data_IF_746007257803
#
_entry.id   IF_746007257803
#
_cell.length_a   1.000
_cell.length_b   1.000
_cell.length_c   1.000
_cell.angle_alpha   90.00
_cell.angle_beta   90.00
_cell.angle_gamma   90.00
#
_symmetry.space_group_name_H-M   'P 1'
#
loop_
_entity.id
_entity.type
_entity.pdbx_description
1 polymer ?
#
# COMPACT_ATOMS: atom_id res chain seq x y z
N UNK A 1 38.09 3.36 -4.53
CA UNK A 1 37.19 3.52 -3.26
C UNK A 1 36.49 1.77 -3.14
N UNK A 2 37.25 0.99 -2.68
CA UNK A 2 36.94 -0.18 -2.48
C UNK A 2 35.68 -0.39 -1.46
N UNK A 3 34.34 -0.87 -1.65
CA UNK A 3 33.55 -0.94 -0.80
C UNK A 3 33.39 -2.38 -0.46
N UNK A 4 33.52 -2.66 1.03
CA UNK A 4 33.96 -3.62 1.62
C UNK A 4 33.23 -5.15 1.36
N UNK A 5 34.21 -6.18 1.14
CA UNK A 5 33.58 -7.20 0.90
C UNK A 5 32.44 -7.92 1.64
N UNK A 6 32.03 -7.13 2.65
CA UNK A 6 31.37 -7.64 3.21
C UNK A 6 29.46 -7.81 2.67
N UNK A 7 29.76 -6.60 1.98
CA UNK A 7 28.47 -6.80 1.11
C UNK A 7 27.88 -7.66 -0.34
N UNK A 8 28.84 -8.33 -0.25
CA UNK A 8 28.53 -9.79 -1.31
C UNK A 8 27.73 -11.02 -0.67
N UNK A 9 27.27 -10.97 0.65
CA UNK A 9 26.45 -11.85 0.90
C UNK A 9 25.42 -11.17 0.87
N UNK A 10 24.37 -12.13 0.03
CA UNK A 10 22.82 -11.87 -0.16
C UNK A 10 22.38 -11.93 1.47
N UNK A 11 22.80 -12.27 1.83
CA UNK A 11 22.12 -12.31 3.76
C UNK A 11 21.92 -10.95 4.13
N UNK A 12 23.21 -9.92 3.66
CA UNK A 12 23.23 -8.85 4.24
C UNK A 12 22.32 -7.94 3.70
N UNK A 13 22.11 -7.92 3.13
CA UNK A 13 20.85 -6.95 1.91
C UNK A 13 19.72 -7.58 1.69
N UNK A 14 19.23 -8.92 1.80
CA UNK A 14 18.11 -8.83 2.46
C UNK A 14 17.75 -8.02 3.87
N UNK A 15 18.77 -8.31 5.09
CA UNK A 15 18.53 -7.80 5.92
C UNK A 15 18.51 -6.26 5.92
N UNK A 16 19.17 -5.71 4.84
CA UNK A 16 19.67 -4.79 5.11
C UNK A 16 17.92 -3.40 4.43
N UNK A 17 17.18 -4.02 3.47
CA UNK A 17 16.39 -4.03 3.28
C UNK A 17 15.20 -4.66 3.84
N UNK A 18 15.01 -5.52 4.61
CA UNK A 18 14.30 -5.33 5.97
C UNK A 18 13.93 -4.42 6.59
N UNK A 19 15.66 -4.10 7.66
CA UNK A 19 15.60 -2.94 8.11
C UNK A 19 14.76 -1.86 7.53
N UNK A 20 14.82 -1.73 6.19
CA UNK A 20 14.56 0.17 5.66
C UNK A 20 12.76 -0.05 5.54
N UNK A 21 12.13 -1.58 5.03
CA UNK A 21 11.58 -1.12 4.43
C UNK A 21 9.96 -1.98 5.47
N UNK A 22 10.56 -2.56 6.40
CA UNK A 22 9.62 -2.61 7.73
C UNK A 22 8.98 -1.56 8.28
N UNK A 23 9.57 -0.51 8.50
CA UNK A 23 8.61 0.89 9.43
C UNK A 23 7.75 1.12 8.27
N UNK A 24 7.93 1.09 6.92
CA UNK A 24 6.83 1.66 6.02
C UNK A 24 6.16 0.94 5.78
N UNK A 25 5.94 -0.43 5.47
CA UNK A 25 4.73 -1.41 5.62
C UNK A 25 4.03 -1.89 6.62
N UNK A 26 5.01 -1.50 7.93
CA UNK A 26 4.34 -1.41 9.54
C UNK A 26 3.14 -0.38 9.61
N UNK A 27 3.37 1.10 8.99
CA UNK A 27 2.95 1.94 8.88
C UNK A 27 1.63 1.88 8.11
N UNK A 28 2.09 0.79 6.85
CA UNK A 28 0.79 1.16 5.72
C UNK A 28 -0.18 0.13 6.83
N UNK A 29 0.32 -0.67 6.81
CA UNK A 29 -0.91 -1.80 7.17
C UNK A 29 -1.69 -1.09 8.15
N UNK A 30 -0.99 -0.53 9.34
CA UNK A 30 -1.83 0.06 10.83
C UNK A 30 -2.74 1.12 9.66
N UNK A 31 -2.20 2.12 8.67
CA UNK A 31 -3.01 2.69 8.41
C UNK A 31 -4.35 2.05 8.28
N UNK A 32 -4.34 0.76 6.97
CA UNK A 32 -5.22 0.08 6.11
C UNK A 32 -6.41 -0.58 7.22
N UNK A 33 -5.90 -1.08 8.20
CA UNK A 33 -6.37 -1.44 9.54
C UNK A 33 -7.29 -0.44 10.01
N UNK A 34 -7.38 1.12 10.37
CA UNK A 34 -7.81 1.98 9.91
C UNK A 34 -8.89 2.25 9.52
N UNK A 35 -8.65 2.44 8.14
CA UNK A 35 -9.47 2.26 6.43
C UNK A 35 -10.43 1.55 6.80
N UNK A 36 -10.32 0.16 7.07
CA UNK A 36 -11.09 -1.22 7.45
C UNK A 36 -12.28 -0.90 8.18
N UNK A 37 -12.13 -0.35 9.35
CA UNK A 37 -12.44 0.05 10.42
C UNK A 37 -13.82 1.28 9.79
N UNK A 38 -13.31 1.96 9.30
CA UNK A 38 -14.30 3.59 9.35
C UNK A 38 -15.21 2.70 7.80
N UNK A 39 -14.50 1.82 6.75
CA UNK A 39 -15.38 1.46 5.85
C UNK A 39 -16.46 0.25 6.71
N UNK A 40 -16.17 -0.09 7.24
CA UNK A 40 -17.44 -0.99 8.60
C UNK A 40 -18.24 0.05 8.99
N UNK A 41 -17.47 0.70 9.46
CA UNK A 41 -18.61 1.86 10.11
C UNK A 41 -19.13 2.91 8.84
N UNK A 42 -18.85 2.62 7.84
CA UNK A 42 -19.69 3.33 6.74
C UNK A 42 -21.24 2.54 6.59
N UNK A 43 -20.87 0.94 6.28
CA UNK A 43 -22.16 0.30 6.92
C UNK A 43 -23.00 0.15 7.67
N UNK A 44 -23.11 1.03 8.98
CA UNK A 44 -23.47 1.43 10.26
C UNK A 44 -24.18 2.37 10.06
N UNK A 45 -23.58 3.81 9.14
CA UNK A 45 -24.09 4.71 8.83
C UNK A 45 -25.40 4.68 7.97
N UNK A 46 -25.30 3.98 6.81
CA UNK A 46 -26.29 3.60 5.86
C UNK A 46 -27.18 3.03 6.21
N UNK A 47 -27.33 2.09 6.91
CA UNK A 47 -28.34 1.79 7.69
C UNK A 47 -29.28 2.35 8.58
N UNK A 48 -28.68 3.23 9.04
CA UNK A 48 -29.21 4.03 10.03
C UNK A 48 -29.70 5.39 9.12
N UNK A 49 -29.54 5.86 8.63
CA UNK A 49 -30.06 6.59 7.08
C UNK A 49 -31.29 6.15 6.38
N UNK A 50 -31.46 4.73 6.53
CA UNK A 50 -32.48 4.00 5.71
C UNK A 50 -33.57 3.89 6.46
N UNK A 51 -33.01 3.45 7.87
CA UNK A 51 -34.27 3.51 9.15
C UNK A 51 -34.90 4.84 9.15
N UNK A 52 -34.18 5.57 8.84
CA UNK A 52 -34.30 7.03 9.22
C UNK A 52 -35.47 7.42 8.31
N UNK A 53 -34.99 7.17 6.95
CA UNK A 53 -36.04 7.44 5.64
C UNK A 53 -37.25 6.78 5.91
N UNK A 54 -37.42 5.32 6.63
CA UNK A 54 -38.36 4.15 6.90
C UNK A 54 -39.65 5.00 7.77
N UNK A 55 -39.01 5.96 8.66
CA UNK A 55 -39.64 6.55 9.93
C UNK A 55 -40.30 7.74 8.88
N UNK A 56 -39.59 8.61 8.23
CA UNK A 56 -40.30 9.99 7.49
C UNK A 56 -41.13 9.28 6.35
N UNK A 57 -40.85 8.09 5.73
CA UNK A 57 -42.12 7.66 4.81
C UNK A 57 -43.51 7.81 5.53
N UNK A 58 -43.68 7.14 6.68
CA UNK A 58 -44.63 7.05 7.56
C UNK A 58 -45.35 8.21 8.73
N UNK A 59 -44.01 9.32 8.49
CA UNK A 59 -44.70 10.35 9.48
C UNK A 59 -43.97 11.55 9.11
N UNK A 60 -44.63 12.46 7.94
CA UNK A 60 -43.95 13.45 7.14
C UNK A 60 -43.45 14.62 8.11
N UNK A 61 -44.30 14.57 9.03
CA UNK A 61 -43.67 15.66 10.20
C UNK A 61 -42.55 15.32 10.96
N UNK A 62 -41.99 13.82 10.81
CA UNK A 62 -40.43 13.43 11.50
C UNK A 62 -39.24 14.82 11.46
N UNK A 63 -38.86 15.53 11.89
CA UNK A 63 -37.54 16.05 12.09
C UNK A 63 -36.44 16.14 11.42
N UNK A 64 -35.97 16.68 9.99
CA UNK A 64 -35.30 16.58 9.51
C UNK A 64 -34.02 16.57 9.11
N UNK A 65 -33.58 17.18 10.92
CA UNK A 65 -32.63 17.61 11.72
C UNK A 65 -31.27 16.02 11.35
N UNK A 66 -32.54 14.71 11.71
CA UNK A 66 -31.74 13.54 12.05
C UNK A 66 -31.24 12.97 11.16
N UNK A 67 -31.91 12.69 10.14
CA UNK A 67 -31.25 12.53 8.39
C UNK A 67 -30.25 13.37 7.93
N UNK A 68 -29.98 14.54 8.10
CA UNK A 68 -28.86 15.66 7.93
C UNK A 68 -27.46 14.96 8.60
N UNK A 69 -27.80 14.73 9.89
CA UNK A 69 -26.60 14.25 10.73
C UNK A 69 -26.27 12.89 10.30
N UNK A 70 -26.90 11.99 10.08
CA UNK A 70 -26.63 10.84 9.39
C UNK A 70 -25.57 11.15 8.05
N UNK A 71 -26.06 11.81 7.21
CA UNK A 71 -25.59 12.16 6.18
C UNK A 71 -24.24 13.19 5.93
N UNK A 72 -24.62 13.57 7.06
CA UNK A 72 -22.99 14.23 7.29
C UNK A 72 -22.04 13.38 7.71
N UNK A 73 -22.30 12.39 8.90
CA UNK A 73 -21.71 11.70 9.54
C UNK A 73 -20.70 10.92 8.55
N UNK A 74 -21.84 10.64 8.06
CA UNK A 74 -21.35 9.14 6.49
C UNK A 74 -20.32 9.94 5.32
N UNK A 75 -20.89 11.08 4.83
CA UNK A 75 -19.61 12.14 4.39
C UNK A 75 -18.10 12.76 4.77
N UNK A 76 -18.73 12.41 6.55
CA UNK A 76 -17.24 12.69 6.85
C UNK A 76 -16.55 11.53 7.03
N UNK A 77 -17.03 10.42 7.27
CA UNK A 77 -16.20 9.36 7.51
C UNK A 77 -15.91 8.74 6.01
N UNK A 78 -16.82 8.78 4.97
CA UNK A 78 -15.80 8.39 3.79
C UNK A 78 -14.56 9.27 3.43
N UNK A 79 -14.81 10.60 3.30
CA UNK A 79 -13.79 11.73 3.30
C UNK A 79 -12.56 11.66 3.84
N UNK A 80 -12.65 11.04 5.34
CA UNK A 80 -11.44 10.52 5.99
C UNK A 80 -11.01 9.45 5.61
N UNK A 81 -11.79 8.38 5.33
CA UNK A 81 -11.26 6.84 4.88
C UNK A 81 -10.53 7.25 3.47
N UNK A 82 -11.05 7.95 2.52
CA UNK A 82 -10.09 8.31 1.55
C UNK A 82 -8.67 8.62 1.77
N UNK A 83 -8.73 9.67 2.88
CA UNK A 83 -7.56 10.68 3.23
C UNK A 83 -6.54 9.39 3.49
N UNK A 84 -6.81 8.71 4.43
CA UNK A 84 -6.08 7.30 5.12
C UNK A 84 -5.65 6.68 4.13
N UNK A 85 -6.68 6.12 3.38
CA UNK A 85 -6.41 5.25 2.49
C UNK A 85 -5.12 5.70 1.26
N UNK A 86 -5.54 6.87 1.07
CA UNK A 86 -4.45 7.42 0.00
C UNK A 86 -2.75 7.52 0.79
N UNK A 87 -2.85 7.64 2.35
CA UNK A 87 -1.57 8.07 3.45
C UNK A 87 -1.27 6.59 3.20
N UNK A 88 -1.66 5.61 3.26
CA UNK A 88 -1.31 4.36 3.81
C UNK A 88 -0.92 3.72 2.11
N UNK A 89 -1.76 4.23 1.12
CA UNK A 89 -0.84 4.28 -0.83
C UNK A 89 0.36 4.56 -0.74
N UNK A 90 0.95 5.68 -0.11
CA UNK A 90 2.03 6.42 -0.03
C UNK A 90 2.80 5.63 0.47
N UNK A 91 2.52 5.08 1.95
CA UNK A 91 3.43 4.54 2.37
C UNK A 91 3.71 3.03 1.97
N UNK A 92 3.13 2.59 1.08
CA UNK A 92 3.40 1.02 0.05
C UNK A 92 4.51 1.34 -0.56
N UNK A 93 3.96 2.47 -1.34
CA UNK A 93 4.61 2.88 -2.42
C UNK A 93 6.05 3.42 -2.09
N UNK A 94 6.66 4.26 -1.16
CA UNK A 94 7.56 4.93 -0.79
C UNK A 94 8.46 3.60 -0.20
N UNK A 95 8.26 2.49 0.13
CA UNK A 95 8.76 1.40 0.36
C UNK A 95 9.12 0.77 -0.84
N UNK A 96 8.07 0.36 -1.42
CA UNK A 96 8.53 -0.12 -2.81
C UNK A 96 9.20 0.65 -3.76
N UNK A 97 9.57 1.94 -3.86
CA UNK A 97 10.72 2.71 -4.27
C UNK A 97 12.32 2.81 -3.42
N UNK A 98 11.78 2.08 -2.31
CA UNK A 98 13.42 1.68 -1.44
C UNK A 98 13.62 0.73 -1.79
N UNK A 99 12.68 -0.64 -2.37
CA UNK A 99 13.16 -1.60 -2.86
C UNK A 99 14.36 -1.73 -3.95
N UNK A 100 13.57 -0.69 -4.71
CA UNK A 100 13.77 -0.27 -6.54
C UNK A 100 15.86 -0.02 -6.08
N UNK A 101 15.53 1.07 -5.08
CA UNK A 101 17.12 1.51 -4.96
C UNK A 101 17.95 0.86 -4.76
N UNK A 102 17.68 -0.25 -3.63
CA UNK A 102 18.60 -1.22 -2.89
C UNK A 102 19.22 -2.53 -3.93
N UNK A 103 17.92 -2.46 -4.95
CA UNK A 103 18.00 -3.44 -6.19
C UNK A 103 18.81 -2.65 -7.12
N UNK A 104 19.01 -1.63 -7.50
CA UNK A 104 19.52 -1.04 -8.62
C UNK A 104 20.97 -0.97 -7.98
N UNK A 105 21.04 -0.23 -6.89
CA UNK A 105 22.83 -0.06 -6.37
C UNK A 105 23.25 -1.33 -6.18
N UNK A 106 22.75 -2.53 -6.22
CA UNK A 106 23.33 -3.53 -5.78
C UNK A 106 23.62 -4.54 -7.07
N UNK A 107 23.10 -4.10 -8.17
CA UNK A 107 23.01 -5.00 -9.33
C UNK A 107 24.47 -3.91 -10.24
N UNK A 108 24.00 -2.60 -9.86
CA UNK A 108 25.38 -1.56 -10.79
C UNK A 108 26.26 -1.92 -10.39
N UNK A 109 26.86 -2.20 -8.73
CA UNK A 109 27.83 -2.81 -8.19
C UNK A 109 28.34 -4.09 -8.77
N UNK A 110 27.61 -5.01 -9.01
CA UNK A 110 27.83 -6.82 -9.49
C UNK A 110 28.36 -6.59 -11.02
N UNK A 111 27.49 -5.38 -11.61
CA UNK A 111 28.11 -5.27 -13.95
C UNK A 111 29.92 -4.63 -13.36
N UNK A 112 29.90 -3.74 -12.67
CA UNK A 112 30.93 -3.37 -12.40
C UNK A 112 32.03 -3.97 -12.28
N UNK A 113 31.89 -5.30 -11.15
CA UNK A 113 32.83 -6.41 -10.72
C UNK A 113 32.93 -7.98 -11.84
N UNK A 114 32.12 -7.34 -13.10
CA UNK A 114 31.86 -8.98 -14.15
C UNK A 114 33.32 -8.40 -15.11
N UNK A 115 33.93 -9.72 -15.47
CA UNK A 115 34.77 -10.21 -16.05
C UNK A 115 34.49 -9.54 -17.71
N UNK A 116 35.58 -9.59 -18.59
CA UNK A 116 35.43 -9.00 -19.52
C UNK A 116 34.81 -10.21 -20.58
N UNK A 117 35.00 -11.53 -20.25
CA UNK A 117 34.17 -12.68 -20.84
C UNK A 117 33.12 -12.79 -20.18
N UNK A 118 32.52 -12.47 -19.34
CA UNK A 118 31.18 -12.54 -18.59
C UNK A 118 30.52 -11.07 -19.27
N UNK A 119 31.03 -9.90 -19.58
CA UNK A 119 30.66 -8.59 -20.45
C UNK A 119 30.33 -8.99 -21.39
N UNK A 120 30.82 -10.34 -22.38
CA UNK A 120 30.31 -10.15 -23.77
C UNK A 120 29.35 -10.84 -23.88
N UNK A 121 28.54 -11.71 -22.74
CA UNK A 121 27.56 -12.44 -22.71
C UNK A 121 26.33 -11.54 -22.36
N UNK A 122 26.78 -10.50 -21.50
CA UNK A 122 25.37 -9.81 -21.58
C UNK A 122 25.68 -8.15 -21.15
N UNK A 123 24.95 -7.61 -21.39
CA UNK A 123 25.41 -5.68 -21.66
C UNK A 123 24.64 -5.67 -20.76
N UNK A 124 25.74 -4.73 -19.53
CA UNK A 124 25.30 -3.94 -18.64
C UNK A 124 24.19 -3.09 -18.47
N UNK A 125 23.94 -2.47 -20.27
CA UNK A 125 22.79 -1.60 -20.22
C UNK A 125 21.23 -2.69 -20.52
N UNK A 126 21.40 -3.57 -20.80
CA UNK A 126 20.53 -4.83 -20.90
C UNK A 126 19.78 -5.11 -19.70
N UNK A 127 20.75 -5.61 -18.67
CA UNK A 127 20.51 -5.59 -17.14
C UNK A 127 19.70 -4.87 -16.65
N UNK A 128 20.50 -3.51 -16.78
CA UNK A 128 20.01 -1.98 -16.05
C UNK A 128 18.76 -1.97 -16.27
N UNK A 129 18.22 -1.98 -18.02
CA UNK A 129 17.02 -1.73 -19.08
C UNK A 129 15.63 -2.79 -17.81
N UNK A 130 16.31 -4.21 -17.89
CA UNK A 130 15.31 -5.37 -17.71
C UNK A 130 14.81 -5.19 -16.03
N UNK A 131 15.83 -4.09 -15.44
CA UNK A 131 15.72 -4.55 -14.23
C UNK A 131 14.72 -3.22 -13.65
N UNK A 132 15.06 -2.05 -14.65
CA UNK A 132 14.02 -1.25 -14.44
C UNK A 132 12.66 -1.58 -14.76
N UNK A 133 12.73 -2.22 -15.70
CA UNK A 133 10.84 -2.57 -16.03
C UNK A 133 10.39 -3.30 -15.03
N UNK A 134 11.12 -4.59 -14.70
CA UNK A 134 10.65 -5.25 -13.63
C UNK A 134 10.73 -4.48 -12.05
N UNK A 135 11.28 -4.05 -11.91
CA UNK A 135 11.03 -3.26 -10.47
C UNK A 135 9.99 -1.74 -10.57
N UNK A 136 9.68 -1.56 -11.96
CA UNK A 136 8.63 -0.76 -12.10
C UNK A 136 7.10 -1.69 -12.23
N UNK A 137 7.19 -2.73 -12.71
CA UNK A 137 6.19 -3.51 -12.16
C UNK A 137 5.83 -4.21 -11.15
N UNK A 138 7.07 -4.21 -10.13
CA UNK A 138 6.81 -4.47 -8.35
C UNK A 138 6.64 -3.22 -8.00
N UNK A 139 6.60 -2.20 -8.12
CA UNK A 139 5.91 -0.98 -8.17
C UNK A 139 4.29 -1.23 -7.86
N UNK A 140 4.10 -0.93 -9.09
CA UNK A 140 2.87 -0.82 -9.40
C UNK A 140 1.50 -2.28 -9.09
N UNK A 141 2.42 -3.55 -8.64
CA UNK A 141 1.94 -4.13 -7.74
C UNK A 141 1.92 -3.97 -6.31
N UNK A 142 2.63 -3.53 -5.71
CA UNK A 142 2.16 -2.96 -4.16
C UNK A 142 0.99 -2.44 -3.57
N UNK A 143 0.17 -1.94 -4.03
CA UNK A 143 -1.25 -1.31 -3.92
C UNK A 143 -2.05 -2.94 -3.99
N UNK A 144 -1.99 -3.28 -5.05
CA UNK A 144 -2.34 -4.94 -5.34
C UNK A 144 -2.24 -5.58 -3.57
N UNK A 145 -0.96 -5.91 -3.41
CA UNK A 145 -0.66 -6.42 -2.06
C UNK A 145 -1.68 -5.91 -0.80
N UNK A 146 -1.72 -4.92 -0.87
CA UNK A 146 -2.50 -3.89 0.09
C UNK A 146 -3.97 -4.48 0.29
N UNK A 147 -4.42 -4.34 -0.86
CA UNK A 147 -6.13 -4.69 -0.95
C UNK A 147 -6.15 -6.33 -0.58
N UNK A 148 -5.15 -7.27 -1.35
CA UNK A 148 -5.18 -8.52 -0.69
C UNK A 148 -5.23 -8.85 0.51
N UNK A 149 -4.32 -8.34 1.34
CA UNK A 149 -4.32 -7.94 3.02
C UNK A 149 -5.74 -7.57 3.32
N UNK A 150 -6.58 -6.69 2.95
CA UNK A 150 -7.63 -6.84 3.21
C UNK A 150 -8.88 -7.45 2.96
N UNK A 151 -8.85 -8.39 2.00
CA UNK A 151 -9.86 -8.90 1.74
C UNK A 151 -10.47 -10.08 2.47
N UNK A 152 -9.45 -10.47 3.33
CA UNK A 152 -10.02 -11.89 4.26
C UNK A 152 -11.00 -11.00 5.27
N UNK A 153 -10.51 -9.81 6.10
CA UNK A 153 -11.38 -9.04 7.08
C UNK A 153 -12.57 -8.46 6.38
N UNK A 154 -13.03 -8.06 4.87
CA UNK A 154 -13.92 -7.64 4.36
C UNK A 154 -15.20 -9.16 4.56
N UNK A 155 -14.21 -10.31 3.65
CA UNK A 155 -15.48 -11.27 3.32
C UNK A 155 -15.60 -12.19 5.11
N UNK A 156 -14.99 -11.92 6.25
CA UNK A 156 -15.01 -12.01 7.51
C UNK A 156 -16.61 -11.73 8.48
N UNK A 157 -16.44 -10.09 7.44
CA UNK A 157 -17.25 -9.40 8.33
C UNK A 157 -18.59 -9.11 7.40
N UNK A 158 -18.71 -9.63 5.75
CA UNK A 158 -19.74 -9.81 5.14
C UNK A 158 -20.76 -11.07 5.04
N UNK A 159 -19.71 -11.97 5.04
CA UNK A 159 -20.40 -13.74 5.40
C UNK A 159 -20.92 -14.02 7.03
#
# INVERSE_FOLDING_TARGET
>A
TRLPDRLQSGTIIYKAIWATVRVNILMGMALVFVSVALDLSNVYFVNRLVAWLETRDDDPNAPVWGGLQWTVSLTCSMALNAAVRAHALYWVKLAGLSIRNVIMASIFYKTLRLSPAARAKVSAGCVVNQMAADAQRFIAVMPSIQNLVSLPLYVGYVV
#
